data_IF_355463888435
#
_entry.id   IF_355463888435
#
_cell.length_a   1.000
_cell.length_b   1.000
_cell.length_c   1.000
_cell.angle_alpha   90.00
_cell.angle_beta   90.00
_cell.angle_gamma   90.00
#
_symmetry.space_group_name_H-M   'P 1'
#
loop_
_entity.id
_entity.type
_entity.pdbx_description
1 polymer ?
#
# COMPACT_ATOMS: atom_id res chain seq x y z
N UNK A 1 28.97 22.77 -13.83
CA UNK A 1 28.47 23.82 -12.62
C UNK A 1 26.90 23.47 -12.21
N UNK A 2 26.40 23.24 -11.38
CA UNK A 2 25.24 22.38 -10.93
C UNK A 2 24.72 24.02 -10.57
N UNK A 3 23.45 24.24 -11.22
CA UNK A 3 22.90 25.29 -11.45
C UNK A 3 22.16 25.32 -9.74
N UNK A 4 21.69 26.88 -9.29
CA UNK A 4 20.64 26.53 -7.66
C UNK A 4 19.34 25.99 -8.11
N UNK A 5 19.01 25.93 -9.37
CA UNK A 5 17.70 25.46 -9.92
C UNK A 5 17.54 23.94 -9.72
N UNK A 6 19.09 23.14 -10.07
CA UNK A 6 19.04 21.92 -10.03
C UNK A 6 19.48 21.61 -8.79
N UNK A 7 20.04 22.07 -7.68
CA UNK A 7 19.90 21.83 -6.19
C UNK A 7 18.52 21.89 -5.50
N UNK A 8 18.05 22.79 -5.82
CA UNK A 8 16.26 23.06 -5.47
C UNK A 8 15.68 22.02 -5.80
N UNK A 9 15.69 21.40 -6.87
CA UNK A 9 14.87 19.99 -7.22
C UNK A 9 15.13 18.95 -6.61
N UNK A 10 16.85 18.94 -6.49
CA UNK A 10 17.27 17.42 -5.18
C UNK A 10 16.36 17.69 -4.08
N UNK A 11 16.83 18.49 -3.50
CA UNK A 11 15.99 19.06 -1.97
C UNK A 11 14.80 18.71 -2.36
N UNK A 12 13.65 19.17 -2.84
CA UNK A 12 12.12 18.79 -3.12
C UNK A 12 12.07 17.41 -2.81
N UNK A 13 12.69 16.60 -4.32
CA UNK A 13 12.59 15.24 -3.94
C UNK A 13 12.78 14.64 -3.01
N UNK A 14 14.18 14.93 -2.59
CA UNK A 14 14.40 14.17 -1.56
C UNK A 14 13.01 14.40 0.55
N UNK A 15 12.68 15.68 -0.03
CA UNK A 15 11.54 15.93 0.89
C UNK A 15 10.11 15.04 0.20
N UNK A 16 9.89 15.13 -0.39
CA UNK A 16 9.05 14.11 -1.35
C UNK A 16 8.78 12.47 -0.94
N UNK A 17 10.13 12.11 -1.03
CA UNK A 17 10.54 10.75 -0.80
C UNK A 17 10.26 10.44 0.59
N UNK A 18 10.53 11.42 1.65
CA UNK A 18 10.12 11.52 3.04
C UNK A 18 8.82 11.57 3.20
N UNK A 19 8.02 12.38 2.74
CA UNK A 19 6.48 12.24 2.76
C UNK A 19 5.87 11.53 2.21
N UNK A 20 6.07 10.70 1.31
CA UNK A 20 5.49 9.30 0.83
C UNK A 20 5.81 8.24 1.57
N UNK A 21 7.26 7.97 1.97
CA UNK A 21 7.51 6.76 3.36
C UNK A 21 6.27 7.14 4.43
N UNK A 22 6.67 8.42 4.93
CA UNK A 22 5.73 8.61 6.13
C UNK A 22 3.94 8.46 5.66
N UNK A 23 3.74 8.45 4.91
CA UNK A 23 2.09 7.88 4.54
C UNK A 23 2.17 6.52 4.05
N UNK A 24 3.45 5.61 3.72
CA UNK A 24 3.00 4.27 4.22
C UNK A 24 3.03 3.94 5.70
N UNK A 25 3.86 4.77 6.42
CA UNK A 25 4.16 4.18 8.05
C UNK A 25 2.53 4.73 8.29
N UNK A 26 1.66 5.68 7.83
CA UNK A 26 0.54 5.73 8.53
C UNK A 26 -0.42 4.92 7.85
N UNK A 27 -0.79 4.16 6.59
CA UNK A 27 -0.94 2.56 6.56
C UNK A 27 -1.13 2.02 7.62
N UNK A 28 0.31 1.49 7.23
CA UNK A 28 0.59 0.24 8.56
C UNK A 28 0.21 0.41 9.54
N UNK A 29 -0.07 1.91 10.32
CA UNK A 29 -0.31 2.00 11.48
C UNK A 29 -1.63 2.34 11.91
N UNK A 30 -2.27 2.52 10.45
CA UNK A 30 -3.89 2.52 10.35
C UNK A 30 -4.79 1.19 10.18
N UNK A 31 -3.82 0.19 9.24
CA UNK A 31 -3.93 -1.33 8.92
C UNK A 31 -4.07 -1.88 10.82
N UNK A 32 -2.56 -1.99 11.19
CA UNK A 32 -2.44 -2.00 12.95
C UNK A 32 -3.58 -2.03 14.04
N UNK A 33 -4.11 -0.78 14.29
CA UNK A 33 -5.14 -0.15 14.88
C UNK A 33 -6.62 -0.29 13.78
N UNK A 34 -7.07 -1.38 12.97
CA UNK A 34 -8.06 -1.47 12.26
C UNK A 34 -8.91 -0.06 11.86
N UNK A 35 -8.16 1.06 11.97
CA UNK A 35 -8.64 2.27 11.61
C UNK A 35 -9.09 2.26 10.42
N UNK A 36 -10.38 2.41 9.59
CA UNK A 36 -10.72 2.39 8.75
C UNK A 36 -11.00 3.96 8.51
N UNK A 37 -11.20 5.18 9.19
CA UNK A 37 -11.56 6.30 9.06
C UNK A 37 -10.13 6.95 9.24
N UNK A 38 -8.80 6.41 9.73
CA UNK A 38 -7.50 6.71 9.51
C UNK A 38 -7.37 6.01 7.98
N UNK A 39 -7.55 5.18 7.46
CA UNK A 39 -7.19 4.57 6.11
C UNK A 39 -8.14 5.47 5.07
N UNK A 40 -9.29 5.68 5.08
CA UNK A 40 -10.34 6.88 4.21
C UNK A 40 -9.19 7.79 4.22
N UNK A 41 -8.41 8.96 4.90
CA UNK A 41 -7.40 9.79 5.02
C UNK A 41 -6.48 9.97 3.98
N UNK A 42 -6.25 8.77 3.54
CA UNK A 42 -4.31 8.17 2.80
C UNK A 42 -4.63 7.89 1.68
N UNK A 43 -5.60 7.64 1.11
CA UNK A 43 -6.38 7.40 -0.06
C UNK A 43 -6.81 8.61 -1.23
N UNK A 44 -6.85 8.60 -2.17
CA UNK A 44 -7.81 9.73 -3.15
C UNK A 44 -9.16 9.02 -2.80
N UNK A 45 -10.03 9.81 -2.98
CA UNK A 45 -11.44 9.48 -3.28
C UNK A 45 -12.04 8.49 -4.04
N UNK A 46 -11.14 9.18 -5.83
CA UNK A 46 -11.29 8.00 -7.03
C UNK A 46 -10.49 6.59 -6.97
N UNK A 47 -9.51 6.46 -5.75
CA UNK A 47 -8.79 4.90 -5.66
C UNK A 47 -9.33 4.22 -6.85
N UNK A 48 -8.08 3.49 -7.26
CA UNK A 48 -8.70 2.20 -7.92
C UNK A 48 -7.60 1.32 -7.69
N UNK A 49 -8.07 0.27 -6.78
CA UNK A 49 -7.34 -0.71 -6.37
C UNK A 49 -7.24 -2.45 -7.01
N UNK A 50 -6.71 -2.95 -7.24
CA UNK A 50 -6.36 -4.32 -7.73
C UNK A 50 -5.67 -5.45 -6.44
N UNK A 51 -6.29 -6.11 -5.96
CA UNK A 51 -6.32 -7.06 -4.72
C UNK A 51 -5.81 -8.14 -5.02
N UNK A 52 -5.14 -9.07 -4.30
CA UNK A 52 -4.93 -10.62 -4.46
C UNK A 52 -6.65 -11.28 -4.75
N UNK A 53 -7.56 -10.92 -3.95
CA UNK A 53 -8.72 -11.72 -4.16
C UNK A 53 -9.49 -11.13 -5.57
N UNK A 54 -10.87 -11.61 -5.60
CA UNK A 54 -11.82 -11.02 -6.61
C UNK A 54 -12.37 -10.21 -5.64
N UNK A 55 -12.86 -8.58 -6.10
CA UNK A 55 -13.45 -8.83 -8.05
C UNK A 55 -11.90 -8.47 -8.51
N UNK A 56 -11.55 -8.34 -10.08
CA UNK A 56 -10.85 -7.75 -10.50
C UNK A 56 -10.25 -6.39 -9.90
N UNK A 57 -10.93 -5.27 -9.70
CA UNK A 57 -11.04 -4.10 -9.01
C UNK A 57 -12.25 -3.32 -8.04
N UNK A 58 -11.65 -2.86 -7.04
CA UNK A 58 -12.49 -2.11 -6.10
C UNK A 58 -12.20 -0.49 -7.00
N UNK A 59 -13.37 -0.11 -7.14
CA UNK A 59 -13.24 1.64 -7.51
C UNK A 59 -13.55 2.36 -6.71
N UNK A 60 -13.04 3.26 -6.28
CA UNK A 60 -13.21 4.35 -5.31
C UNK A 60 -13.12 3.93 -3.62
N UNK A 61 -12.88 5.02 -3.22
CA UNK A 61 -12.62 4.83 -1.88
C UNK A 61 -13.69 4.11 -0.59
N UNK A 62 -14.74 4.26 -1.30
CA UNK A 62 -16.08 3.40 -0.51
C UNK A 62 -15.46 1.79 -0.72
N UNK A 63 -15.48 1.36 -1.60
CA UNK A 63 -15.12 -0.05 -2.16
C UNK A 63 -13.84 -0.51 -1.31
N UNK A 64 -12.76 0.51 -1.74
CA UNK A 64 -11.48 -0.26 -0.97
C UNK A 64 -11.56 -0.24 0.54
N UNK A 65 -12.56 0.44 1.27
CA UNK A 65 -12.65 0.56 2.89
C UNK A 65 -13.54 -0.88 3.15
N UNK A 66 -14.94 -1.00 2.43
CA UNK A 66 -15.67 -2.31 2.62
C UNK A 66 -14.36 -3.82 2.33
N UNK A 67 -13.89 -3.71 1.36
CA UNK A 67 -13.02 -4.40 1.52
C UNK A 67 -12.08 -5.14 2.63
N UNK A 68 -11.22 -3.76 3.18
CA UNK A 68 -10.50 -3.82 4.35
C UNK A 68 -11.33 -3.74 5.70
N UNK A 69 -12.58 -3.48 5.82
CA UNK A 69 -13.38 -4.18 6.81
C UNK A 69 -13.76 -5.38 6.82
N UNK A 70 -13.80 -6.24 5.44
CA UNK A 70 -14.35 -7.46 5.56
C UNK A 70 -12.88 -8.29 5.92
N UNK A 71 -11.82 -7.46 5.69
CA UNK A 71 -10.69 -8.53 6.28
C UNK A 71 -10.23 -8.38 7.77
N UNK A 72 -10.54 -7.47 8.18
CA UNK A 72 -10.73 -6.82 9.68
C UNK A 72 -11.86 -8.15 10.44
N UNK A 73 -12.92 -8.15 10.33
CA UNK A 73 -13.60 -9.03 10.78
C UNK A 73 -12.91 -10.49 11.08
N UNK A 74 -12.28 -10.83 10.16
CA UNK A 74 -11.11 -12.01 10.32
C UNK A 74 -9.81 -11.87 11.64
N UNK A 75 -9.78 -11.49 11.88
CA UNK A 75 -8.62 -11.04 12.57
C UNK A 75 -9.09 -10.19 13.81
N UNK A 76 -8.73 -10.95 15.23
CA UNK A 76 -8.77 -10.40 16.41
C UNK A 76 -8.04 -9.04 16.55
N UNK A 77 -6.23 -8.95 16.07
CA UNK A 77 -5.33 -8.56 15.96
C UNK A 77 -4.58 -8.32 14.59
N UNK A 78 -4.51 -7.26 14.12
CA UNK A 78 -3.74 -7.12 12.42
C UNK A 78 -1.83 -6.56 12.97
N UNK A 79 -0.84 -7.45 12.07
CA UNK A 79 0.01 -6.65 11.71
C UNK A 79 0.11 -6.50 10.63
N UNK A 80 1.17 -5.57 10.14
CA UNK A 80 1.59 -5.31 8.63
C UNK A 80 2.86 -5.03 8.56
N UNK A 81 3.48 -5.49 7.40
CA UNK A 81 4.97 -5.32 7.55
C UNK A 81 5.00 -5.02 6.08
N UNK A 82 5.84 -3.95 5.98
CA UNK A 82 6.24 -3.23 4.51
C UNK A 82 8.00 -3.68 4.45
N UNK A 83 8.36 -4.07 3.28
CA UNK A 83 9.69 -4.27 3.27
C UNK A 83 10.07 -3.68 1.99
N UNK A 84 11.38 -3.19 1.94
CA UNK A 84 12.12 -2.83 0.41
C UNK A 84 11.34 -1.98 -0.46
N UNK A 85 10.68 -0.65 0.33
CA UNK A 85 9.79 0.35 0.09
C UNK A 85 10.71 1.24 -0.83
N UNK A 86 10.75 2.05 -2.25
CA UNK A 86 11.04 2.23 -2.95
C UNK A 86 10.24 3.17 -3.95
N UNK A 87 10.50 4.70 -3.81
CA UNK A 87 9.76 5.59 -4.79
C UNK A 87 10.11 6.32 -6.11
N UNK A 88 9.80 6.30 -6.79
CA UNK A 88 9.90 7.53 -7.79
C UNK A 88 9.29 8.59 -7.91
N UNK A 89 9.71 9.66 -7.71
CA UNK A 89 8.54 10.77 -8.12
C UNK A 89 9.32 11.82 -9.54
N UNK A 90 8.13 12.26 -9.78
CA UNK A 90 8.06 13.25 -10.80
C UNK A 90 7.02 14.03 -10.88
N UNK A 91 7.23 15.28 -9.77
CA UNK A 91 6.07 16.37 -9.92
C UNK A 91 4.97 16.18 -8.69
N UNK A 92 3.62 16.34 -9.22
CA UNK A 92 2.99 15.85 -8.36
C UNK A 92 1.96 13.92 -8.52
N UNK A 93 3.15 13.60 -8.73
CA UNK A 93 2.87 12.03 -9.35
C UNK A 93 3.94 11.22 -8.49
N UNK A 94 3.83 9.96 -8.27
CA UNK A 94 4.92 9.32 -8.15
C UNK A 94 4.38 7.69 -7.94
N UNK A 95 5.57 6.56 -8.46
CA UNK A 95 5.12 5.70 -8.78
C UNK A 95 5.79 4.84 -7.04
N UNK A 96 5.63 3.66 -6.79
CA UNK A 96 6.53 2.99 -5.96
C UNK A 96 6.23 1.22 -6.05
N UNK A 97 7.29 0.93 -5.34
CA UNK A 97 6.67 -0.55 -5.26
C UNK A 97 7.56 -1.02 -3.95
N UNK A 98 6.96 -2.11 -3.36
CA UNK A 98 7.45 -2.43 -1.76
C UNK A 98 7.19 -4.48 -1.99
N UNK A 99 7.45 -4.88 -1.04
CA UNK A 99 6.81 -6.29 -0.58
C UNK A 99 6.16 -6.09 0.81
N UNK A 100 5.10 -6.56 0.71
CA UNK A 100 4.22 -6.22 2.25
C UNK A 100 3.25 -7.60 2.45
N UNK A 101 3.20 -7.84 3.79
CA UNK A 101 2.72 -8.87 4.14
C UNK A 101 1.61 -8.77 5.88
N UNK A 102 0.43 -9.46 5.65
CA UNK A 102 -0.14 -8.85 6.46
C UNK A 102 -0.94 -10.16 7.29
N UNK A 103 -0.42 -10.22 8.82
CA UNK A 103 -0.29 -11.10 9.19
C UNK A 103 -1.27 -10.84 11.13
N UNK A 104 -1.20 -11.82 11.66
CA UNK A 104 -2.30 -11.80 13.22
C UNK A 104 -2.70 -12.71 14.05
N UNK A 105 -3.34 -12.44 14.93
CA UNK A 105 -4.50 -13.38 15.51
C UNK A 105 -5.52 -13.49 14.98
N UNK A 106 -6.16 -14.39 14.45
CA UNK A 106 -7.30 -14.62 14.15
C UNK A 106 -9.00 -14.88 15.15
N UNK A 107 -9.56 -14.66 14.87
CA UNK A 107 -10.96 -14.27 15.99
C UNK A 107 -11.08 -15.86 16.33
N UNK A 108 -10.63 -17.11 16.06
CA UNK A 108 -10.60 -18.16 17.13
C UNK A 108 -9.34 -18.73 17.98
N UNK A 109 -8.42 -17.59 17.97
CA UNK A 109 -7.01 -17.16 18.52
C UNK A 109 -5.65 -17.84 17.84
N UNK A 110 -6.25 -18.37 16.73
CA UNK A 110 -4.89 -18.97 15.61
C UNK A 110 -4.46 -18.06 14.88
N UNK A 111 -2.64 -18.09 15.50
CA UNK A 111 -1.94 -17.08 14.23
C UNK A 111 -1.85 -17.39 13.31
N UNK A 112 -1.73 -16.48 12.13
CA UNK A 112 -1.17 -16.50 10.99
C UNK A 112 0.13 -15.62 10.38
N UNK A 113 1.03 -16.17 10.06
CA UNK A 113 2.22 -15.74 9.70
C UNK A 113 2.09 -14.98 8.13
N UNK A 114 0.54 -15.01 7.66
CA UNK A 114 0.36 -14.51 6.16
C UNK A 114 1.18 -14.64 4.86
N UNK A 115 1.11 -14.50 3.58
CA UNK A 115 2.01 -14.43 3.05
C UNK A 115 2.45 -12.93 2.65
N UNK A 116 3.77 -13.05 2.08
CA UNK A 116 4.23 -12.27 1.19
C UNK A 116 3.71 -11.67 -0.14
N UNK A 117 3.05 -10.21 -0.36
CA UNK A 117 2.64 -9.96 -1.80
C UNK A 117 3.50 -8.96 -2.16
N UNK A 118 3.54 -8.55 -3.30
CA UNK A 118 4.20 -7.51 -4.47
C UNK A 118 3.56 -6.17 -4.78
N UNK A 119 3.44 -5.28 -4.01
CA UNK A 119 2.81 -4.10 -4.06
C UNK A 119 2.89 -2.97 -5.08
N UNK A 120 2.40 -2.03 -5.70
CA UNK A 120 3.09 -1.32 -6.07
C UNK A 120 1.80 0.01 -6.08
N UNK A 121 1.96 1.25 -5.74
CA UNK A 121 1.57 2.57 -5.57
C UNK A 121 1.79 3.05 -6.81
N UNK A 122 0.42 3.85 -6.57
CA UNK A 122 0.47 5.42 -7.78
C UNK A 122 -0.04 6.24 -6.82
N UNK A 123 0.65 7.17 -6.50
CA UNK A 123 0.48 8.03 -5.64
C UNK A 123 0.52 9.66 -6.58
N UNK A 124 -0.61 10.70 -6.23
CA UNK A 124 -0.70 12.04 -6.46
C UNK A 124 -0.73 12.60 -5.29
N UNK A 125 0.29 13.71 -5.56
CA UNK A 125 -0.37 15.35 -4.50
C UNK A 125 -1.34 16.33 -4.76
N UNK A 126 -2.29 16.06 -3.74
CA UNK A 126 -3.51 16.93 -3.61
C UNK A 126 -3.38 17.91 -2.44
N UNK A 127 -3.11 19.36 -3.19
CA UNK A 127 -3.53 20.16 -2.13
C UNK A 127 -2.27 20.07 -0.93
N UNK A 128 -0.82 19.74 -1.76
CA UNK A 128 0.59 19.40 -0.57
C UNK A 128 0.40 18.07 -0.04
N UNK A 129 -1.03 17.34 -0.12
CA UNK A 129 -0.28 15.59 0.76
C UNK A 129 -0.22 14.82 -0.20
N UNK A 130 0.78 14.19 0.23
CA UNK A 130 0.58 12.70 -0.82
C UNK A 130 -0.71 11.62 -0.53
N UNK A 131 -0.83 11.10 -1.46
CA UNK A 131 -2.05 10.33 -1.44
C UNK A 131 -2.38 9.13 -1.96
N UNK A 132 -2.23 7.80 -2.02
CA UNK A 132 -2.85 6.68 -2.77
C UNK A 132 -3.92 6.77 -3.25
N UNK A 133 -3.82 6.96 -5.29
CA UNK A 133 -4.41 6.98 -5.87
C UNK A 133 -5.16 5.90 -6.75
N UNK A 134 -4.01 5.22 -6.74
CA UNK A 134 -3.38 3.23 -7.16
C UNK A 134 -3.14 2.68 -6.16
N UNK A 135 -3.49 1.47 -5.96
CA UNK A 135 -2.16 -0.13 -5.47
C UNK A 135 -3.00 -1.03 -5.93
N UNK A 136 -1.58 -1.92 -6.57
CA UNK A 136 -2.27 -3.13 -6.76
C UNK A 136 -1.40 -4.35 -5.89
N UNK A 137 -1.25 -5.04 -5.63
CA UNK A 137 -1.52 -6.16 -4.30
C UNK A 137 -1.26 -7.97 -5.59
N UNK A 138 -0.08 -8.20 -5.63
CA UNK A 138 -0.08 -9.75 -6.37
C UNK A 138 0.63 -10.39 -5.91
N UNK A 139 0.64 -11.87 -5.74
CA UNK A 139 2.05 -13.08 -6.01
C UNK A 139 1.79 -13.52 -7.07
N UNK A 140 3.03 -14.00 -7.73
CA UNK A 140 3.57 -14.31 -8.16
C UNK A 140 2.11 -16.16 -9.25
N UNK A 141 2.04 -15.72 -10.44
CA UNK A 141 0.95 -16.85 -10.76
C UNK A 141 1.67 -18.19 -11.53
N UNK A 142 1.71 -19.42 -11.10
CA UNK A 142 2.42 -20.25 -12.09
C UNK A 142 1.41 -20.56 -13.22
N UNK A 143 1.97 -20.42 -14.55
CA UNK A 143 1.33 -20.91 -15.63
C UNK A 143 1.25 -22.30 -15.92
N UNK A 144 2.07 -23.02 -15.48
CA UNK A 144 2.08 -24.95 -15.44
C UNK A 144 0.81 -24.81 -14.50
N UNK A 145 0.87 -25.00 -13.51
CA UNK A 145 -0.27 -25.42 -12.12
C UNK A 145 -1.21 -24.91 -12.43
N UNK A 146 -1.26 -23.88 -13.02
CA UNK A 146 -2.51 -22.51 -12.93
C UNK A 146 -2.67 -21.99 -11.30
N UNK A 147 -1.77 -21.56 -10.42
CA UNK A 147 -1.94 -21.56 -9.48
C UNK A 147 -1.05 -19.61 -8.76
N UNK A 148 -1.78 -19.47 -7.93
CA UNK A 148 -1.05 -18.43 -6.91
C UNK A 148 -0.04 -18.48 -6.35
N UNK A 149 1.57 -18.21 -6.84
CA UNK A 149 2.15 -18.67 -5.64
C UNK A 149 2.58 -18.17 -4.27
N UNK A 150 1.93 -18.36 -3.26
CA UNK A 150 1.93 -17.61 -1.55
C UNK A 150 3.25 -17.76 -0.65
N UNK A 151 3.90 -18.92 -1.17
CA UNK A 151 4.95 -18.90 -0.20
C UNK A 151 6.27 -18.87 -0.34
N UNK A 152 6.57 -17.75 -1.49
CA UNK A 152 7.67 -16.94 -1.65
C UNK A 152 8.04 -15.94 -0.44
N UNK A 153 9.27 -15.60 -0.15
CA UNK A 153 10.22 -14.60 0.78
C UNK A 153 10.89 -13.85 -0.14
N UNK A 154 11.01 -12.21 0.51
CA UNK A 154 11.64 -11.48 -0.40
C UNK A 154 12.68 -11.58 0.40
#
# INVERSE_FOLDING_TARGET
MTTANDFQAHTDRGADDADLRRQIDKVVEALRAKDLAGLERLYTADVVSFDVEPPLQHVGIAAKLENWAKVFLFFESVDYEVRDLTFTVGGEVAYGHAFARLRGTLQNGATTSGMWVRVTYGMRKIDGAWLIAHDQVSVPFDVASGRGVADLEP
#
